data_IF_986867984386
#
_entry.id   IF_986867984386
#
_cell.length_a   1.000
_cell.length_b   1.000
_cell.length_c   1.000
_cell.angle_alpha   90.00
_cell.angle_beta   90.00
_cell.angle_gamma   90.00
#
_symmetry.space_group_name_H-M   'P 1'
#
loop_
_entity.id
_entity.type
_entity.pdbx_description
1 polymer ?
#
# COMPACT_ATOMS: atom_id res chain seq x y z
N UNK A 1 2.86 12.30 -8.00
CA UNK A 1 1.93 11.54 -7.44
C UNK A 1 0.38 11.92 -7.76
N UNK A 2 -0.46 12.42 -8.91
CA UNK A 2 -1.47 13.03 -9.11
C UNK A 2 -2.69 11.17 -7.96
N UNK A 3 -3.20 11.88 -7.16
CA UNK A 3 -4.32 11.08 -6.80
C UNK A 3 -5.61 11.18 -8.31
N UNK A 4 -6.06 9.90 -8.16
CA UNK A 4 -7.27 9.34 -9.40
C UNK A 4 -8.58 10.21 -8.82
N UNK A 5 -8.07 10.96 -7.55
CA UNK A 5 -9.46 11.56 -6.21
C UNK A 5 -10.36 12.95 -7.09
N UNK A 6 -11.53 12.85 -7.62
CA UNK A 6 -12.31 13.85 -8.18
C UNK A 6 -12.14 14.59 -6.95
N UNK A 7 -11.53 16.07 -6.85
CA UNK A 7 -11.49 16.93 -5.38
C UNK A 7 -12.90 17.59 -5.33
N UNK A 8 -13.55 17.52 -6.39
CA UNK A 8 -15.24 18.70 -6.31
C UNK A 8 -16.28 17.63 -5.78
N UNK A 9 -15.46 16.21 -5.54
CA UNK A 9 -16.91 15.30 -5.23
C UNK A 9 -16.53 14.82 -4.02
N UNK A 10 -17.73 14.58 -3.43
CA UNK A 10 -17.41 14.14 -1.66
C UNK A 10 -16.44 12.72 -1.91
N UNK A 11 -16.36 12.37 -0.92
CA UNK A 11 -15.85 10.51 -0.50
C UNK A 11 -16.17 9.46 -1.04
N UNK A 12 -17.97 9.83 -0.49
CA UNK A 12 -19.05 8.97 -0.81
C UNK A 12 -19.34 8.73 -2.24
N UNK A 13 -19.24 10.22 -3.14
CA UNK A 13 -19.49 10.32 -4.72
C UNK A 13 -18.05 9.91 -5.35
N UNK A 14 -16.76 9.64 -5.05
CA UNK A 14 -15.62 9.55 -5.64
C UNK A 14 -15.46 8.10 -5.40
N UNK A 15 -16.21 7.08 -4.71
CA UNK A 15 -16.69 5.39 -4.46
C UNK A 15 -17.64 5.48 -5.23
N UNK A 16 -18.92 5.88 -5.28
CA UNK A 16 -20.15 5.58 -6.09
C UNK A 16 -19.54 5.50 -7.66
N UNK A 17 -18.93 6.87 -8.27
CA UNK A 17 -18.00 6.88 -9.59
C UNK A 17 -17.17 5.61 -10.20
N UNK A 18 -16.69 5.29 -8.97
CA UNK A 18 -16.02 4.14 -8.83
C UNK A 18 -16.52 2.71 -9.23
N UNK A 19 -17.36 2.68 -8.52
CA UNK A 19 -18.24 1.48 -8.49
C UNK A 19 -18.77 1.42 -9.79
N UNK A 20 -19.42 2.82 -10.37
CA UNK A 20 -20.32 2.88 -11.80
C UNK A 20 -19.51 2.71 -12.97
N UNK A 21 -18.12 3.07 -12.70
CA UNK A 21 -17.02 2.82 -13.71
C UNK A 21 -17.15 1.40 -13.96
N UNK A 22 -16.87 0.82 -13.02
CA UNK A 22 -16.47 -0.64 -13.05
C UNK A 22 -17.78 -1.88 -13.05
N UNK A 23 -18.90 -1.17 -13.44
CA UNK A 23 -20.09 -1.76 -14.07
C UNK A 23 -21.24 -2.56 -12.93
N UNK A 24 -20.70 -2.31 -11.63
CA UNK A 24 -21.76 -2.44 -10.42
C UNK A 24 -23.19 -1.95 -10.71
N UNK A 25 -23.99 -3.08 -10.63
CA UNK A 25 -25.23 -3.00 -10.69
C UNK A 25 -25.94 -1.75 -9.60
N UNK A 26 -26.47 -0.81 -9.76
CA UNK A 26 -27.07 0.22 -9.13
C UNK A 26 -27.50 -0.44 -7.80
N UNK A 27 -28.21 -1.32 -7.42
CA UNK A 27 -28.95 -2.10 -6.83
C UNK A 27 -27.24 -2.42 -5.12
N UNK A 28 -26.28 -2.82 -5.77
CA UNK A 28 -25.38 -2.72 -5.00
C UNK A 28 -23.83 -1.94 -4.80
N UNK A 29 -24.18 -0.96 -5.33
CA UNK A 29 -23.12 0.14 -5.34
C UNK A 29 -23.62 0.63 -3.58
N UNK A 30 -24.79 1.05 -3.10
CA UNK A 30 -24.65 1.51 -2.16
C UNK A 30 -24.39 0.77 -0.76
N UNK A 31 -24.38 -0.48 -0.91
CA UNK A 31 -23.82 -1.43 0.15
C UNK A 31 -22.39 -1.52 -0.04
N UNK A 32 -21.38 -1.64 -1.38
CA UNK A 32 -20.22 -1.46 -1.58
C UNK A 32 -19.22 -0.43 -1.16
N UNK A 33 -19.88 0.58 -1.19
CA UNK A 33 -20.21 2.11 -0.95
C UNK A 33 -19.97 2.27 0.78
N UNK A 34 -21.20 1.66 0.92
CA UNK A 34 -20.73 2.12 2.55
C UNK A 34 -19.79 0.61 3.48
N UNK A 35 -19.37 -0.32 2.61
CA UNK A 35 -18.68 -1.10 3.18
C UNK A 35 -17.06 -0.42 2.87
N UNK A 36 -16.56 0.01 1.90
CA UNK A 36 -15.18 1.11 1.88
C UNK A 36 -15.28 1.68 2.56
N UNK A 37 -16.51 2.75 2.69
CA UNK A 37 -16.24 3.57 3.86
C UNK A 37 -15.83 3.03 5.27
N UNK A 38 -16.79 2.03 5.72
CA UNK A 38 -16.51 1.34 7.08
C UNK A 38 -15.02 1.05 7.17
N UNK A 39 -14.54 -0.23 6.21
CA UNK A 39 -13.34 -0.81 6.30
C UNK A 39 -11.77 0.45 6.17
N UNK A 40 -11.86 1.36 5.63
CA UNK A 40 -11.09 2.83 5.78
C UNK A 40 -11.32 3.95 6.22
N UNK A 41 -12.10 3.92 7.54
CA UNK A 41 -12.39 4.44 8.63
C UNK A 41 -12.94 6.33 7.68
N UNK A 42 -13.93 6.12 6.67
CA UNK A 42 -14.23 7.54 5.91
C UNK A 42 -15.15 7.55 6.83
N UNK A 43 -15.89 7.06 7.42
CA UNK A 43 -17.26 7.73 7.94
C UNK A 43 -17.60 8.97 8.48
N UNK A 44 -16.80 9.87 9.21
CA UNK A 44 -16.89 11.46 9.69
C UNK A 44 -16.56 12.34 8.42
N UNK A 45 -16.09 11.67 7.42
CA UNK A 45 -16.11 12.47 6.27
C UNK A 45 -16.74 12.20 4.88
N UNK A 46 -16.88 11.16 5.31
CA UNK A 46 -18.02 10.55 4.26
C UNK A 46 -18.67 11.62 2.94
N UNK A 47 -19.04 12.23 3.40
CA UNK A 47 -20.11 13.91 2.98
C UNK A 47 -19.25 15.15 2.68
N UNK A 48 -17.74 15.13 3.21
CA UNK A 48 -17.04 16.08 2.60
C UNK A 48 -16.31 16.05 1.26
N UNK A 49 -16.03 17.48 0.44
CA UNK A 49 -15.47 17.20 -0.79
C UNK A 49 -14.22 16.77 -0.67
N UNK A 50 -13.45 16.06 -1.20
CA UNK A 50 -12.09 15.56 -1.28
C UNK A 50 -10.86 15.92 -1.36
N UNK A 51 -11.10 17.53 -1.86
CA UNK A 51 -10.07 18.81 -1.91
C UNK A 51 -10.20 19.36 -0.54
N UNK A 52 -10.74 18.90 0.79
CA UNK A 52 -11.32 19.65 1.67
C UNK A 52 -10.62 18.37 2.81
N UNK A 53 -9.78 17.46 2.49
CA UNK A 53 -9.63 16.36 3.08
C UNK A 53 -8.37 16.46 3.47
N UNK A 54 -7.13 15.75 4.94
CA UNK A 54 -6.19 16.03 4.88
C UNK A 54 -5.04 14.62 4.04
N UNK A 55 -4.05 14.59 3.73
CA UNK A 55 -3.57 13.78 2.96
C UNK A 55 -3.52 12.52 3.58
N UNK A 56 -3.96 11.75 4.55
CA UNK A 56 -3.95 10.87 5.06
C UNK A 56 -5.31 10.29 5.26
N UNK A 57 -6.24 11.12 4.98
CA UNK A 57 -7.71 10.55 4.49
C UNK A 57 -8.14 10.76 2.67
N UNK A 58 -7.09 11.27 2.11
CA UNK A 58 -7.21 11.08 0.82
C UNK A 58 -6.60 10.20 -0.08
N UNK A 59 -5.82 9.34 0.91
CA UNK A 59 -5.23 7.99 0.81
C UNK A 59 -5.46 7.52 0.76
N UNK A 60 -6.25 7.22 1.92
CA UNK A 60 -6.93 6.17 2.04
C UNK A 60 -8.73 6.18 1.30
N UNK A 61 -9.29 7.10 1.11
CA UNK A 61 -9.63 7.05 -0.06
C UNK A 61 -9.33 6.53 -1.37
N UNK A 62 -7.98 6.73 -2.38
CA UNK A 62 -7.79 6.35 -3.04
C UNK A 62 -7.29 5.46 -2.82
N UNK A 63 -7.03 4.18 -1.93
CA UNK A 63 -6.93 2.73 -1.95
C UNK A 63 -8.31 2.60 -2.23
N UNK A 64 -9.32 2.98 -1.07
CA UNK A 64 -10.30 2.29 -0.92
C UNK A 64 -11.37 2.24 -2.40
N UNK A 65 -10.80 3.31 -3.36
CA UNK A 65 -11.51 3.32 -4.47
C UNK A 65 -11.03 2.30 -5.62
N UNK A 66 -9.61 1.73 -5.44
CA UNK A 66 -8.94 1.06 -6.33
C UNK A 66 -9.51 -0.10 -5.50
N UNK A 67 -9.62 -0.53 -4.37
CA UNK A 67 -9.87 -1.95 -3.74
C UNK A 67 -11.73 -1.93 -4.54
N UNK A 68 -12.50 -0.99 -4.73
CA UNK A 68 -13.88 -0.97 -5.06
C UNK A 68 -14.44 -2.33 -5.69
N UNK A 69 -13.47 -2.29 -7.16
CA UNK A 69 -13.32 -3.30 -7.86
C UNK A 69 -12.85 -4.83 -7.90
N UNK A 70 -12.67 -5.10 -6.38
CA UNK A 70 -12.45 -6.12 -5.35
C UNK A 70 -11.22 -6.64 -6.86
N UNK A 71 -9.95 -6.00 -6.69
CA UNK A 71 -8.59 -6.81 -7.70
C UNK A 71 -8.14 -7.66 -6.89
N UNK A 72 -7.57 -8.73 -7.90
CA UNK A 72 -6.75 -9.85 -6.87
C UNK A 72 -5.25 -9.17 -7.00
N UNK A 73 -4.94 -8.20 -7.20
CA UNK A 73 -3.04 -7.69 -7.12
C UNK A 73 -4.10 -5.78 -7.08
N UNK A 74 -2.90 -5.63 -5.97
CA UNK A 74 -2.86 -4.05 -5.79
C UNK A 74 -1.49 -3.43 -5.59
N UNK A 75 -1.01 -2.25 -6.62
CA UNK A 75 -0.48 -2.15 -6.54
C UNK A 75 -0.45 -0.59 -5.42
N UNK A 76 0.60 -0.48 -4.30
CA UNK A 76 0.88 0.83 -3.84
C UNK A 76 2.23 1.71 -3.84
N UNK A 77 2.59 2.41 -4.74
CA UNK A 77 3.32 3.39 -4.63
C UNK A 77 3.52 4.14 -3.41
N UNK A 78 4.65 4.45 -2.78
CA UNK A 78 4.88 5.36 -1.63
C UNK A 78 3.50 5.29 -0.98
N UNK A 79 2.67 4.77 -0.50
CA UNK A 79 1.31 4.68 0.11
C UNK A 79 1.69 5.83 1.18
N UNK A 80 2.44 5.63 2.20
CA UNK A 80 2.78 6.43 3.32
C UNK A 80 3.42 8.10 3.46
N UNK A 81 3.99 7.78 1.96
CA UNK A 81 5.03 9.53 1.78
C UNK A 81 4.43 10.88 2.59
N UNK A 82 4.62 11.37 3.29
CA UNK A 82 3.81 12.97 3.70
C UNK A 82 3.45 12.66 4.49
N UNK A 83 2.86 11.16 5.00
CA UNK A 83 1.83 11.01 5.91
C UNK A 83 2.27 11.51 7.95
N UNK A 84 1.59 11.64 8.55
CA UNK A 84 1.94 12.31 9.66
C UNK A 84 1.93 10.27 10.79
N UNK A 85 2.58 10.27 11.68
CA UNK A 85 2.62 8.93 12.60
C UNK A 85 1.25 8.48 12.49
N UNK A 86 0.66 9.20 12.88
CA UNK A 86 -1.24 8.78 13.40
C UNK A 86 -1.57 7.91 12.13
N UNK A 87 -1.31 8.83 10.84
CA UNK A 87 -1.99 8.52 9.98
C UNK A 87 -1.22 7.43 8.78
N UNK A 88 -0.13 7.55 9.23
CA UNK A 88 0.85 6.53 8.73
C UNK A 88 0.29 5.18 9.18
N UNK A 89 -0.01 4.94 10.73
CA UNK A 89 -0.43 3.67 11.54
C UNK A 89 -2.05 3.23 11.18
N UNK A 90 -2.64 4.08 11.29
CA UNK A 90 -3.82 3.77 10.34
C UNK A 90 -3.80 3.08 9.22
N UNK A 91 -3.17 3.61 8.29
CA UNK A 91 -2.59 3.18 6.70
C UNK A 91 -2.46 1.48 6.69
N UNK A 92 -1.33 1.31 7.76
CA UNK A 92 -0.59 -0.01 7.58
C UNK A 92 -1.56 -0.67 8.49
N UNK A 93 -2.21 -0.72 9.64
CA UNK A 93 -3.46 -1.39 10.15
C UNK A 93 -4.42 -2.08 9.01
N UNK A 94 -4.74 -0.89 7.94
CA UNK A 94 -5.75 -1.08 6.61
C UNK A 94 -5.10 -2.02 5.83
N UNK A 95 -4.04 -1.72 5.66
CA UNK A 95 -3.06 -2.76 4.90
C UNK A 95 -2.76 -4.35 5.07
N UNK A 96 -2.67 -4.26 6.22
CA UNK A 96 -2.35 -5.40 6.86
C UNK A 96 -3.85 -6.74 7.22
N UNK A 97 -5.21 -5.75 7.49
CA UNK A 97 -6.28 -6.35 6.90
C UNK A 97 -6.52 -6.86 5.73
N UNK A 98 -6.11 -6.36 4.48
CA UNK A 98 -5.75 -7.06 3.51
C UNK A 98 -5.21 -8.24 3.16
N UNK A 99 -3.95 -8.47 3.64
CA UNK A 99 -2.97 -10.03 3.86
C UNK A 99 -4.35 -11.37 3.89
N UNK A 100 -3.90 -11.75 2.92
CA UNK A 100 -4.08 -13.15 2.90
C UNK A 100 -5.57 -13.04 2.07
N UNK A 101 -5.99 -12.07 1.12
CA UNK A 101 -7.40 -11.36 0.89
C UNK A 101 -6.83 -11.12 -0.72
N UNK A 102 -5.82 -10.57 -0.69
CA UNK A 102 -5.06 -10.14 -2.22
C UNK A 102 -3.85 -10.08 -2.09
N UNK A 103 -3.09 -10.15 -3.44
CA UNK A 103 -2.05 -9.15 -3.70
C UNK A 103 -1.43 -8.06 -3.41
N UNK A 104 -0.47 -7.92 -2.82
CA UNK A 104 -0.13 -6.25 -2.53
C UNK A 104 1.86 -6.54 -3.11
N UNK A 105 1.84 -5.43 -4.03
CA UNK A 105 3.09 -5.15 -4.96
C UNK A 105 2.88 -3.43 -4.09
N UNK A 106 3.80 -3.43 -2.94
CA UNK A 106 4.44 -2.59 -2.36
C UNK A 106 6.33 -1.76 -2.57
N UNK A 107 6.02 -0.40 -3.11
CA UNK A 107 7.23 -0.23 -2.75
C UNK A 107 7.05 0.98 -2.05
N UNK A 108 8.22 1.29 -2.00
CA UNK A 108 8.55 2.04 -0.42
C UNK A 108 9.90 2.38 -0.29
N UNK A 109 10.74 3.69 0.15
CA UNK A 109 11.63 3.61 0.66
C UNK A 109 12.10 4.16 2.61
N UNK A 110 10.59 2.93 2.92
CA UNK A 110 11.13 3.36 4.25
C UNK A 110 11.45 2.19 4.73
N UNK A 111 11.67 1.43 5.32
CA UNK A 111 12.66 0.35 5.83
C UNK A 111 11.43 -0.30 6.93
N UNK A 112 11.32 0.45 8.07
CA UNK A 112 10.18 0.19 8.63
C UNK A 112 9.00 -0.35 7.89
N UNK A 113 8.47 0.10 7.43
CA UNK A 113 7.34 -0.12 6.40
C UNK A 113 7.08 -1.83 5.70
N UNK A 114 8.63 -1.92 5.03
CA UNK A 114 8.77 -2.94 4.31
C UNK A 114 8.99 -4.08 5.54
N UNK A 115 9.02 -4.62 6.30
CA UNK A 115 9.54 -4.84 7.67
C UNK A 115 8.08 -5.28 8.41
N UNK A 116 7.52 -4.13 8.87
CA UNK A 116 6.18 -4.18 9.11
C UNK A 116 4.71 -4.70 8.47
N UNK A 117 4.90 -4.13 6.41
CA UNK A 117 4.18 -5.22 5.95
C UNK A 117 4.14 -6.06 5.17
N UNK A 118 5.25 -6.30 4.78
CA UNK A 118 6.09 -7.22 3.54
C UNK A 118 5.89 -8.82 4.06
N UNK A 119 5.83 -9.93 3.76
CA UNK A 119 5.91 -11.16 3.71
C UNK A 119 7.07 -11.26 2.81
N UNK A 120 7.04 -10.78 1.58
CA UNK A 120 8.79 -10.91 1.01
C UNK A 120 9.17 -9.53 0.76
N UNK A 121 10.38 -9.37 0.28
CA UNK A 121 10.97 -8.00 0.20
C UNK A 121 11.97 -8.19 -0.88
N UNK A 122 11.75 -7.22 -1.88
CA UNK A 122 12.63 -7.04 -2.96
C UNK A 122 13.55 -5.95 -3.12
N UNK A 123 14.71 -5.63 -2.76
CA UNK A 123 15.85 -5.00 -2.54
C UNK A 123 16.49 -4.78 -4.02
N UNK A 124 16.18 -3.19 -4.41
CA UNK A 124 16.34 -3.01 -5.72
C UNK A 124 17.51 -1.90 -5.69
N UNK A 125 18.86 -1.92 -6.41
CA UNK A 125 19.30 -0.52 -6.86
C UNK A 125 19.65 -0.87 -8.39
N UNK A 126 19.51 0.42 -9.00
CA UNK A 126 19.98 1.09 -10.24
C UNK A 126 19.53 -0.04 -11.16
N UNK A 127 18.00 -0.14 -11.15
CA UNK A 127 17.13 -0.65 -11.77
C UNK A 127 17.23 -2.55 -12.16
N UNK A 128 18.27 -3.25 -10.97
CA UNK A 128 18.46 -4.41 -10.88
C UNK A 128 17.97 -4.78 -9.28
N UNK A 129 17.31 -6.43 -9.35
CA UNK A 129 17.09 -6.80 -8.29
C UNK A 129 18.77 -6.96 -7.49
N UNK A 130 18.90 -6.73 -6.38
CA UNK A 130 20.13 -7.29 -5.61
C UNK A 130 19.87 -8.42 -4.35
N UNK A 131 18.50 -8.96 -4.35
CA UNK A 131 18.05 -9.66 -3.14
C UNK A 131 16.54 -9.68 -2.86
N UNK A 132 16.04 -11.03 -3.20
CA UNK A 132 14.62 -11.12 -2.87
C UNK A 132 14.04 -12.05 -1.63
N UNK A 133 13.54 -12.04 -0.80
CA UNK A 133 12.96 -12.89 0.11
C UNK A 133 12.70 -12.42 1.80
N UNK A 134 12.40 -13.23 2.94
CA UNK A 134 11.87 -12.95 3.77
C UNK A 134 12.77 -11.61 4.14
N UNK A 135 12.34 -10.47 5.54
CA UNK A 135 13.67 -9.98 5.84
C UNK A 135 14.64 -10.69 7.14
N UNK A 136 14.06 -11.80 8.01
CA UNK A 136 15.14 -13.10 8.64
C UNK A 136 15.72 -13.46 7.40
N UNK A 137 15.26 -14.34 6.22
CA UNK A 137 16.43 -14.33 5.03
C UNK A 137 17.14 -13.96 4.76
N UNK A 138 16.79 -12.26 4.54
CA UNK A 138 17.84 -11.60 3.98
C UNK A 138 19.20 -10.90 5.61
N UNK A 139 18.69 -10.94 6.80
CA UNK A 139 19.40 -10.38 7.89
C UNK A 139 20.87 -11.91 8.02
N UNK A 140 19.76 -12.78 7.53
CA UNK A 140 20.98 -14.25 7.48
C UNK A 140 21.51 -14.14 6.23
N UNK A 141 21.39 -14.11 5.30
CA UNK A 141 21.67 -14.00 3.86
C UNK A 141 23.58 -13.35 4.21
N UNK A 142 22.53 -11.58 4.78
CA UNK A 142 24.14 -10.60 4.63
C UNK A 142 24.87 -10.97 5.75
N UNK A 143 24.48 -11.63 6.73
CA UNK A 143 25.06 -12.16 8.22
C UNK A 143 25.13 -10.85 9.03
N UNK A 144 24.17 -10.47 9.63
CA UNK A 144 24.03 -9.12 10.12
C UNK A 144 23.33 -9.33 11.08
N UNK A 145 22.46 -8.51 12.16
CA UNK A 145 21.82 -8.65 13.24
C UNK A 145 20.16 -7.68 13.03
N UNK A 146 20.52 -6.75 11.88
CA UNK A 146 19.18 -5.68 11.60
C UNK A 146 19.04 -5.90 10.75
N UNK A 147 17.58 -5.91 10.02
CA UNK A 147 17.44 -5.35 8.10
C UNK A 147 17.84 -4.22 7.61
N UNK A 148 18.10 -3.18 8.72
CA UNK A 148 18.59 -2.22 8.20
C UNK A 148 19.89 -1.95 7.87
N UNK A 149 20.64 -3.08 8.61
CA UNK A 149 22.25 -3.47 8.05
C UNK A 149 22.12 -4.23 7.17
N UNK A 150 21.27 -5.11 6.66
CA UNK A 150 21.39 -6.13 5.82
C UNK A 150 20.90 -5.31 4.57
N UNK A 151 20.01 -4.75 4.64
CA UNK A 151 19.64 -3.51 3.24
C UNK A 151 20.80 -2.83 2.72
N UNK A 152 21.82 -2.09 3.36
CA UNK A 152 22.83 -1.11 3.80
C UNK A 152 23.61 -2.49 2.47
N UNK A 153 23.76 -3.05 3.46
CA UNK A 153 25.15 -4.40 2.82
C UNK A 153 24.32 -4.82 1.38
N UNK A 154 23.47 -5.39 1.05
CA UNK A 154 22.84 -5.98 -0.32
C UNK A 154 22.68 -4.73 -1.29
N UNK A 155 22.39 -4.12 -0.69
CA UNK A 155 22.00 -2.91 -1.62
C UNK A 155 23.65 -2.35 -2.31
N UNK A 156 24.55 -2.15 -1.42
CA UNK A 156 26.13 -1.58 -1.62
C UNK A 156 27.05 -2.29 -2.36
N UNK A 157 26.36 -3.55 -2.50
CA UNK A 157 27.61 -4.73 -2.92
C UNK A 157 28.07 -5.58 -2.31
N UNK A 158 27.92 -5.61 -1.29
CA UNK A 158 29.22 -6.14 -0.26
C UNK A 158 29.36 -7.51 0.43
N UNK A 159 28.35 -8.18 -0.90
CA UNK A 159 28.45 -9.46 -1.04
C UNK A 159 28.43 -10.08 -2.45
N UNK A 160 30.00 -9.94 -2.97
CA UNK A 160 30.28 -10.83 -4.28
C UNK A 160 29.08 -11.98 -4.35
N UNK A 161 28.54 -11.99 -5.50
CA UNK A 161 28.06 -12.96 -6.46
C UNK A 161 27.84 -13.98 -5.97
N UNK A 162 26.81 -14.86 -5.01
CA UNK A 162 26.11 -15.53 -4.86
C UNK A 162 25.01 -15.19 -4.85
N UNK A 163 24.26 -16.27 -6.22
CA UNK A 163 22.85 -15.89 -7.14
C UNK A 163 22.07 -16.58 -5.86
N UNK A 164 21.56 -15.98 -5.06
CA UNK A 164 20.02 -16.42 -4.53
C UNK A 164 19.03 -17.07 -5.74
N UNK A 165 18.90 -18.07 -5.96
CA UNK A 165 18.16 -18.71 -6.89
C UNK A 165 16.53 -17.43 -6.63
N UNK A 166 16.66 -17.09 -8.22
CA UNK A 166 14.91 -16.80 -8.09
C UNK A 166 14.46 -18.14 -9.08
N UNK A 167 13.43 -18.42 -7.81
CA UNK A 167 12.25 -20.16 -8.76
C UNK A 167 10.92 -19.03 -8.65
#
# INVERSE_FOLDING_TARGET
QETAIAPNLTVRENLELMAEIHGFKKTLINNKVIEMITAFNLKDVAAKKSKKLSGGYQRRLSIAMALISEPQILFLDEPTLGLDILAREQLWRTIKALKGKITIILTTHYLEEAEALSDYVCIMKDGKIKALGTTNELIKFAKTTSFEDAFIKLATGGTENENMGLC
#
